data_IF_864888443327
#
_entry.id   IF_864888443327
#
_cell.length_a   1.000
_cell.length_b   1.000
_cell.length_c   1.000
_cell.angle_alpha   90.00
_cell.angle_beta   90.00
_cell.angle_gamma   90.00
#
_symmetry.space_group_name_H-M   'P 1'
#
loop_
_entity.id
_entity.type
_entity.pdbx_description
1 polymer ?
#
# COMPACT_ATOMS: atom_id res chain seq x y z
N UNK A 1 -8.64 -6.75 -2.11
CA UNK A 1 -6.68 -6.97 -2.58
C UNK A 1 -6.85 -5.82 -3.06
N UNK A 2 -5.55 -5.26 -3.12
CA UNK A 2 -4.96 -3.39 -3.48
C UNK A 2 -3.54 -4.42 -4.91
N UNK A 3 -4.04 -4.22 -5.94
CA UNK A 3 -2.63 -4.42 -6.91
C UNK A 3 -2.00 -3.52 -7.18
N UNK A 4 -0.96 -3.19 -6.95
CA UNK A 4 0.11 -2.11 -7.27
C UNK A 4 0.68 -2.67 -8.81
N UNK A 5 0.94 -1.96 -9.47
CA UNK A 5 1.40 -2.09 -10.96
C UNK A 5 2.55 -0.74 -11.34
N UNK A 6 3.60 -1.16 -12.04
CA UNK A 6 4.65 0.38 -12.22
C UNK A 6 4.03 0.40 -13.79
N UNK A 7 4.45 1.66 -14.22
CA UNK A 7 3.83 1.89 -15.11
C UNK A 7 5.17 2.82 -16.18
N UNK A 8 6.13 3.09 -15.62
CA UNK A 8 7.21 3.76 -16.17
C UNK A 8 8.27 3.31 -14.94
N UNK A 9 9.18 3.58 -14.78
CA UNK A 9 10.74 3.33 -13.90
C UNK A 9 11.08 4.63 -14.56
N UNK A 10 11.22 5.53 -13.38
CA UNK A 10 12.44 6.22 -13.32
C UNK A 10 13.51 5.99 -12.95
N UNK A 11 14.03 5.75 -11.99
CA UNK A 11 15.07 5.42 -11.85
C UNK A 11 15.16 3.52 -11.10
N UNK A 12 16.12 3.39 -12.48
CA UNK A 12 15.84 2.08 -12.44
C UNK A 12 16.36 1.02 -11.05
N UNK A 13 17.93 1.48 -10.75
CA UNK A 13 18.49 0.71 -9.44
C UNK A 13 17.33 1.29 -7.98
N UNK A 14 16.74 2.20 -7.81
CA UNK A 14 16.49 2.48 -6.76
C UNK A 14 15.40 2.00 -6.45
N UNK A 15 14.32 1.61 -8.02
CA UNK A 15 12.86 1.56 -8.19
C UNK A 15 12.76 -0.12 -8.09
N UNK A 16 14.22 -1.03 -8.44
CA UNK A 16 14.27 -2.40 -7.76
C UNK A 16 14.07 -2.82 -6.66
N UNK A 17 15.47 -2.03 -5.81
CA UNK A 17 15.85 -2.30 -4.75
C UNK A 17 14.59 -2.08 -3.70
N UNK A 18 13.53 -1.13 -4.06
CA UNK A 18 12.32 -0.64 -3.13
C UNK A 18 11.57 -2.24 -3.56
N UNK A 19 11.11 -2.40 -4.64
CA UNK A 19 10.39 -3.36 -4.91
C UNK A 19 11.12 -4.68 -4.27
N UNK A 20 12.04 -5.01 -3.86
CA UNK A 20 12.98 -6.37 -3.69
C UNK A 20 12.98 -6.41 -2.34
N UNK A 21 12.92 -5.10 -1.36
CA UNK A 21 12.39 -4.59 0.07
C UNK A 21 11.08 -5.31 0.53
N UNK A 22 10.19 -4.78 -0.47
CA UNK A 22 8.46 -4.44 0.06
C UNK A 22 8.03 -6.22 -0.72
N UNK A 23 8.63 -6.64 -1.60
CA UNK A 23 8.15 -7.75 -1.94
C UNK A 23 8.76 -9.06 -1.97
N UNK A 24 8.40 -10.51 -1.09
CA UNK A 24 9.01 -11.52 -1.43
C UNK A 24 9.70 -11.83 -2.94
N UNK A 25 9.55 -11.32 -3.95
CA UNK A 25 9.52 -11.83 -5.22
C UNK A 25 11.00 -12.12 -5.50
N UNK A 26 11.33 -12.99 -6.58
CA UNK A 26 12.74 -12.86 -7.09
C UNK A 26 12.68 -11.71 -8.33
N UNK A 27 13.95 -10.91 -8.03
CA UNK A 27 14.44 -9.88 -9.23
C UNK A 27 13.77 -10.34 -10.19
N UNK A 28 13.85 -11.52 -11.46
CA UNK A 28 13.80 -11.61 -12.02
C UNK A 28 11.91 -11.73 -12.57
N UNK A 29 11.41 -12.27 -11.59
CA UNK A 29 9.65 -12.21 -11.49
C UNK A 29 9.40 -10.46 -11.45
N UNK A 30 9.65 -9.89 -10.79
CA UNK A 30 9.97 -8.23 -10.86
C UNK A 30 9.94 -7.63 -12.09
N UNK A 31 10.79 -7.70 -12.40
CA UNK A 31 11.44 -7.50 -13.89
C UNK A 31 10.66 -7.81 -15.02
N UNK A 32 9.91 -9.48 -15.06
CA UNK A 32 9.05 -9.66 -15.92
C UNK A 32 7.25 -8.81 -15.77
N UNK A 33 6.96 -9.24 -14.50
CA UNK A 33 5.72 -8.58 -13.97
C UNK A 33 6.17 -6.93 -14.36
N UNK A 34 6.54 -6.08 -14.29
CA UNK A 34 7.12 -4.91 -14.73
C UNK A 34 6.95 -4.60 -16.37
N UNK A 35 7.80 -5.51 -16.90
CA UNK A 35 7.46 -5.78 -18.42
C UNK A 35 6.28 -6.30 -19.21
N UNK A 36 5.13 -6.74 -18.54
CA UNK A 36 4.14 -7.41 -18.79
C UNK A 36 3.50 -6.92 -18.17
N UNK A 37 3.50 -5.31 -17.63
CA UNK A 37 2.58 -4.41 -16.55
C UNK A 37 1.53 -5.15 -15.41
N UNK A 38 1.87 -6.40 -15.12
CA UNK A 38 1.26 -7.10 -14.16
C UNK A 38 1.55 -6.38 -12.76
N UNK A 39 0.89 -6.90 -12.10
CA UNK A 39 0.99 -6.26 -10.12
C UNK A 39 1.87 -6.92 -9.75
N UNK A 40 2.83 -5.74 -9.24
CA UNK A 40 4.48 -6.00 -8.46
C UNK A 40 3.98 -6.87 -6.97
N UNK A 41 3.16 -5.85 -6.76
CA UNK A 41 2.59 -6.41 -5.39
C UNK A 41 0.97 -6.65 -4.97
N UNK A 42 0.76 -7.54 -4.23
CA UNK A 42 -0.94 -7.25 -3.75
C UNK A 42 -0.79 -7.44 -2.31
N UNK A 43 -1.62 -6.50 -1.70
CA UNK A 43 -1.71 -6.29 -0.45
C UNK A 43 -3.32 -6.32 -0.10
N UNK A 44 -3.94 -6.81 1.09
CA UNK A 44 -5.90 -6.74 1.59
C UNK A 44 -5.55 -5.02 1.88
N UNK A 45 -6.59 -4.68 1.75
CA UNK A 45 -7.24 -3.49 1.77
C UNK A 45 -7.89 -3.48 2.90
N UNK A 46 -7.78 -4.37 3.73
CA UNK A 46 -8.67 -4.58 5.10
C UNK A 46 -7.40 -4.46 6.15
N UNK A 47 -6.03 -4.40 6.00
CA UNK A 47 -4.83 -4.51 6.88
C UNK A 47 -4.85 -3.31 6.73
N UNK A 48 -4.28 -2.00 8.00
CA UNK A 48 -4.19 -1.25 7.73
C UNK A 48 -2.36 -1.01 8.01
N UNK A 49 -1.69 -2.08 8.39
CA UNK A 49 -0.27 -1.94 8.15
C UNK A 49 0.19 -2.16 6.63
N UNK A 50 -0.63 -2.75 5.86
CA UNK A 50 -0.21 -2.98 4.79
C UNK A 50 -0.57 -1.92 3.92
N UNK A 51 -1.98 -1.35 4.23
CA UNK A 51 -1.98 0.05 3.21
C UNK A 51 -0.50 1.28 3.71
N UNK A 52 -0.18 1.43 5.25
CA UNK A 52 0.34 2.03 5.33
C UNK A 52 1.53 1.96 4.40
N UNK A 53 2.11 0.64 4.48
CA UNK A 53 3.45 0.09 3.37
C UNK A 53 3.30 0.80 2.03
N UNK A 54 2.41 0.13 1.24
CA UNK A 54 1.59 0.43 0.17
C UNK A 54 1.94 2.05 -0.05
N UNK A 55 1.11 3.40 1.22
CA UNK A 55 1.47 4.81 0.94
C UNK A 55 2.80 5.49 0.66
N UNK A 56 3.51 4.25 1.64
CA UNK A 56 5.51 4.59 2.15
C UNK A 56 5.75 4.40 0.34
N UNK A 57 5.39 3.22 0.09
CA UNK A 57 6.34 2.89 -1.09
C UNK A 57 5.77 3.52 -2.37
N UNK A 58 4.82 3.93 -2.71
CA UNK A 58 4.74 5.04 -3.39
C UNK A 58 4.72 6.24 -3.50
N UNK A 59 5.03 6.89 -2.08
CA UNK A 59 5.56 7.98 -1.77
C UNK A 59 7.37 7.89 -2.91
N UNK A 60 8.41 7.27 -1.90
CA UNK A 60 9.21 6.45 -2.40
C UNK A 60 9.83 6.08 -3.89
N UNK A 61 9.01 5.65 -4.42
CA UNK A 61 8.58 5.44 -5.88
C UNK A 61 8.48 6.55 -6.29
N UNK A 62 7.52 7.19 -6.32
CA UNK A 62 7.62 8.70 -6.74
C UNK A 62 8.73 9.92 -6.51
N UNK A 63 8.93 9.61 -5.27
CA UNK A 63 10.26 10.49 -4.95
C UNK A 63 11.59 9.98 -5.84
N UNK A 64 11.72 8.82 -6.38
CA UNK A 64 12.73 8.61 -7.26
C UNK A 64 12.06 8.29 -8.96
N UNK A 65 11.04 9.29 -9.46
CA UNK A 65 10.76 9.43 -10.81
C UNK A 65 9.97 8.47 -11.06
N UNK A 66 9.30 7.19 -10.55
CA UNK A 66 8.81 6.52 -10.93
C UNK A 66 7.76 5.95 -10.88
N UNK A 67 6.89 6.37 -11.89
CA UNK A 67 5.10 6.36 -11.80
C UNK A 67 4.70 4.54 -11.73
N UNK A 68 3.53 4.58 -10.45
CA UNK A 68 3.32 3.50 -9.84
C UNK A 68 1.47 3.69 -10.30
N UNK A 69 0.65 2.82 -10.88
CA UNK A 69 -0.82 2.90 -10.70
C UNK A 69 -1.39 1.57 -9.62
N UNK A 70 -2.04 1.64 -8.75
CA UNK A 70 -3.04 0.97 -8.04
C UNK A 70 -4.20 0.88 -9.11
N UNK A 71 -4.26 -0.56 -8.27
CA UNK A 71 -5.62 -1.37 -9.00
C UNK A 71 -6.41 -2.28 -7.96
N UNK A 72 -7.82 -1.86 -7.89
CA UNK A 72 -8.30 -3.15 -7.69
C UNK A 72 -9.43 -3.88 -8.00
N UNK A 73 -10.06 -4.78 -7.41
CA UNK A 73 -11.08 -5.45 -8.57
C UNK A 73 -12.51 -4.46 -8.82
N UNK A 74 -12.43 -2.98 -8.59
CA UNK A 74 -13.40 -1.84 -9.19
C UNK A 74 -12.61 -1.22 -10.19
N UNK A 75 -11.39 -0.94 -10.23
CA UNK A 75 -10.46 -0.42 -11.26
C UNK A 75 -9.23 0.05 -10.89
N UNK A 76 -9.13 1.30 -11.30
CA UNK A 76 -7.82 1.90 -11.25
C UNK A 76 -8.08 3.09 -9.95
N UNK A 77 -7.50 2.97 -8.84
CA UNK A 77 -7.26 3.65 -7.66
C UNK A 77 -5.89 4.70 -7.52
N UNK A 78 -6.30 5.80 -6.66
CA UNK A 78 -5.44 6.63 -6.85
C UNK A 78 -5.18 6.77 -5.21
N UNK A 79 -4.10 7.50 -4.80
CA UNK A 79 -3.44 7.37 -3.70
C UNK A 79 -4.59 8.25 -2.91
N UNK A 80 -5.07 9.25 -2.90
CA UNK A 80 -6.15 10.10 -2.11
C UNK A 80 -7.24 8.84 -1.33
N UNK A 81 -7.62 7.82 -2.49
CA UNK A 81 -8.34 6.77 -1.89
C UNK A 81 -8.10 5.83 -0.83
N UNK A 82 -6.24 5.45 -1.06
CA UNK A 82 -5.69 4.53 -0.03
C UNK A 82 -5.52 5.46 1.38
N UNK A 83 -5.19 6.76 0.83
CA UNK A 83 -5.59 7.80 2.32
C UNK A 83 -7.01 7.89 3.23
N UNK A 84 -7.89 8.25 2.24
CA UNK A 84 -8.98 8.14 2.82
C UNK A 84 -9.36 7.06 3.59
N UNK A 85 -8.87 5.60 2.87
CA UNK A 85 -8.93 4.57 3.64
C UNK A 85 -8.01 4.24 5.14
N UNK A 86 -7.22 4.61 5.13
CA UNK A 86 -5.98 4.73 6.08
C UNK A 86 -6.84 5.52 7.26
N UNK A 87 -6.99 6.83 6.99
CA UNK A 87 -7.72 7.21 8.55
C UNK A 87 -8.78 7.12 8.65
N UNK A 88 -10.06 6.20 8.29
CA UNK A 88 -11.41 5.60 8.38
C UNK A 88 -10.37 4.73 9.17
N UNK A 89 -9.96 3.92 8.87
CA UNK A 89 -9.12 2.62 9.78
C UNK A 89 -8.74 3.00 11.71
N UNK A 90 -8.16 4.35 10.98
CA UNK A 90 -7.48 4.79 12.26
C UNK A 90 -8.45 5.54 12.88
N UNK A 91 -9.73 5.97 12.29
CA UNK A 91 -10.90 6.87 13.08
C UNK A 91 -11.66 5.29 13.84
N UNK A 92 -11.82 4.40 13.12
CA UNK A 92 -12.20 2.89 14.09
C UNK A 92 -12.01 2.54 15.17
N UNK A 93 -10.47 2.20 14.80
CA UNK A 93 -9.25 1.98 15.93
C UNK A 93 -9.46 2.73 17.51
N UNK A 94 -9.43 4.14 17.20
CA UNK A 94 -9.50 5.14 17.86
C UNK A 94 -10.97 4.82 18.94
N UNK A 95 -12.27 5.31 18.37
CA UNK A 95 -13.99 4.81 18.56
C UNK A 95 -13.29 3.74 18.87
N UNK A 96 -12.90 2.60 19.12
CA UNK A 96 -12.72 1.29 19.75
C UNK A 96 -12.44 1.36 21.03
N UNK A 97 -11.08 2.06 21.07
CA UNK A 97 -10.52 2.13 22.39
C UNK A 97 -11.36 3.28 23.35
N UNK A 98 -12.02 4.35 22.59
CA UNK A 98 -12.58 4.92 23.58
C UNK A 98 -13.60 4.05 23.76
N UNK A 99 -14.44 3.57 23.10
CA UNK A 99 -15.52 2.32 23.63
C UNK A 99 -15.11 1.22 24.85
N UNK A 100 -14.10 0.83 24.58
CA UNK A 100 -13.06 -0.12 25.30
C UNK A 100 -12.87 0.75 26.50
N UNK A 101 -12.53 2.03 27.05
CA UNK A 101 -11.96 2.52 28.04
C UNK A 101 -13.06 3.12 29.06
N UNK A 102 -14.34 3.39 28.08
CA UNK A 102 -15.44 3.59 28.60
C UNK A 102 -16.74 2.23 29.75
N UNK A 103 -16.09 1.23 28.87
CA UNK A 103 -16.48 0.23 29.93
C UNK A 103 -15.61 0.13 30.56
N UNK A 104 -14.12 0.04 30.73
CA UNK A 104 -13.64 0.12 32.17
C UNK A 104 -13.59 1.22 33.31
N UNK A 105 -14.52 2.10 33.03
CA UNK A 105 -14.13 3.44 33.86
C UNK A 105 -15.85 3.39 34.38
N UNK A 106 -16.36 1.80 34.03
CA UNK A 106 -17.81 1.71 35.11
C UNK A 106 -17.82 0.80 36.19
N UNK A 107 -16.60 0.28 36.39
CA UNK A 107 -16.30 -0.34 37.68
C UNK A 107 -15.07 0.31 38.70
N UNK A 108 -15.53 1.38 39.44
CA UNK A 108 -15.12 1.97 40.60
C UNK A 108 -16.34 2.76 41.44
#
# INVERSE_FOLDING_TARGET
MLAICIDSIGAKSGTYKLLRNHSSLPFSLIQTRINNHNSVMEVDILDLDELKKVRELIRELSAIGTKVTMRDSTGIITLEIVNNLISTFEEIAIEREELDALMFEEEE
#
